data_IF_288967778885
#
_entry.id   IF_288967778885
#
_cell.length_a   1.000
_cell.length_b   1.000
_cell.length_c   1.000
_cell.angle_alpha   90.00
_cell.angle_beta   90.00
_cell.angle_gamma   90.00
#
_symmetry.space_group_name_H-M   'P 1'
#
loop_
_entity.id
_entity.type
_entity.pdbx_description
1 polymer ?
#
# COMPACT_ATOMS: atom_id res chain seq x y z
N UNK A 1 -22.67 9.95 12.62
CA UNK A 1 -23.77 10.59 12.44
C UNK A 1 -23.64 10.29 10.78
N UNK A 2 -24.85 9.69 10.53
CA UNK A 2 -25.67 9.74 8.87
C UNK A 2 -25.92 10.58 8.57
N UNK A 3 -26.02 11.67 7.38
CA UNK A 3 -27.20 12.05 6.56
C UNK A 3 -28.62 12.02 6.51
N UNK A 4 -29.72 12.31 7.60
CA UNK A 4 -30.98 11.79 6.92
C UNK A 4 -31.50 11.48 5.63
N UNK A 5 -30.64 12.47 4.38
CA UNK A 5 -31.40 12.14 3.25
C UNK A 5 -30.36 11.51 2.10
N UNK A 6 -29.50 10.26 2.94
CA UNK A 6 -28.38 9.30 1.75
C UNK A 6 -29.48 9.09 0.27
N UNK A 7 -30.72 8.46 0.21
CA UNK A 7 -31.37 8.23 -0.89
C UNK A 7 -31.71 9.13 -1.65
N UNK A 8 -31.74 10.30 -1.05
CA UNK A 8 -32.02 11.10 -1.77
C UNK A 8 -31.36 11.15 -3.36
N UNK A 9 -32.34 12.07 -4.73
CA UNK A 9 -31.56 11.91 -5.75
C UNK A 9 -30.33 13.17 -5.79
N UNK A 10 -30.44 14.33 -4.74
CA UNK A 10 -29.17 15.31 -4.79
C UNK A 10 -28.13 14.99 -3.75
N UNK A 11 -28.34 13.80 -2.77
CA UNK A 11 -27.59 13.45 -1.79
C UNK A 11 -25.88 13.15 -2.40
N UNK A 12 -25.03 13.09 -1.26
CA UNK A 12 -23.90 12.97 -1.30
C UNK A 12 -23.75 11.58 -2.17
N UNK A 13 -24.45 10.04 -1.72
CA UNK A 13 -23.93 8.78 -2.79
C UNK A 13 -24.82 9.20 -3.86
N UNK A 14 -25.91 9.75 -3.95
CA UNK A 14 -26.27 9.84 -5.43
C UNK A 14 -25.32 10.23 -6.35
N UNK A 15 -24.51 11.54 -5.94
CA UNK A 15 -23.78 12.28 -6.43
C UNK A 15 -22.34 11.11 -7.04
N UNK A 16 -21.98 10.72 -5.44
CA UNK A 16 -21.07 10.13 -6.02
C UNK A 16 -21.38 9.09 -6.90
N UNK A 17 -22.32 8.25 -6.60
CA UNK A 17 -22.32 7.03 -7.69
C UNK A 17 -22.47 7.75 -9.17
N UNK A 18 -22.90 8.67 -9.55
CA UNK A 18 -23.13 9.29 -10.83
C UNK A 18 -22.30 9.92 -11.30
N UNK A 19 -21.10 10.83 -10.65
CA UNK A 19 -19.98 11.06 -10.48
C UNK A 19 -18.48 10.67 -11.00
N UNK A 20 -18.77 9.40 -10.55
CA UNK A 20 -17.93 7.99 -10.36
C UNK A 20 -18.03 6.77 -11.66
N UNK A 21 -17.21 6.83 -12.68
CA UNK A 21 -17.85 5.72 -13.75
C UNK A 21 -17.33 4.06 -12.61
N UNK A 22 -18.22 3.25 -13.23
CA UNK A 22 -18.14 1.97 -12.59
C UNK A 22 -16.46 1.35 -12.40
N UNK A 23 -15.89 1.86 -13.11
CA UNK A 23 -14.10 0.94 -13.54
C UNK A 23 -13.53 1.68 -12.16
N UNK A 24 -14.01 2.71 -11.70
CA UNK A 24 -13.12 3.48 -10.46
C UNK A 24 -13.14 2.89 -9.70
N UNK A 25 -14.48 2.40 -9.41
CA UNK A 25 -15.10 2.09 -8.33
C UNK A 25 -14.37 0.68 -7.73
N UNK A 26 -13.36 -0.01 -8.67
CA UNK A 26 -12.98 -1.11 -8.85
C UNK A 26 -10.69 -1.04 -8.41
N UNK A 27 -11.08 0.32 -8.05
CA UNK A 27 -10.06 0.70 -7.74
C UNK A 27 -9.56 0.66 -6.51
N UNK A 28 -8.79 0.20 -5.95
CA UNK A 28 -8.25 0.45 -4.17
C UNK A 28 -8.22 1.44 -3.89
N UNK A 29 -7.57 2.28 -4.70
CA UNK A 29 -7.01 3.64 -4.82
C UNK A 29 -8.31 5.18 -3.96
N UNK A 30 -9.64 4.56 -4.78
CA UNK A 30 -10.47 6.20 -5.01
C UNK A 30 -11.12 6.20 -3.51
N UNK A 31 -10.80 5.54 -2.50
CA UNK A 31 -11.23 6.17 -1.40
C UNK A 31 -10.22 6.92 -0.92
N UNK A 32 -8.94 6.64 -1.06
CA UNK A 32 -7.79 7.45 -0.46
C UNK A 32 -7.28 8.10 -1.42
N UNK A 33 -8.21 8.41 -2.74
CA UNK A 33 -7.79 10.08 -3.10
C UNK A 33 -9.22 10.84 -3.04
N UNK A 34 -10.47 9.77 -2.71
CA UNK A 34 -11.83 11.40 -2.09
C UNK A 34 -11.31 11.26 -1.05
N UNK A 35 -10.30 10.64 -0.14
CA UNK A 35 -10.30 11.45 1.31
C UNK A 35 -9.06 12.58 1.17
N UNK A 36 -8.24 12.00 0.08
CA UNK A 36 -7.24 13.24 0.27
C UNK A 36 -7.72 14.80 -0.69
N UNK A 37 -8.53 14.05 -1.43
CA UNK A 37 -9.41 15.72 -2.21
C UNK A 37 -10.46 16.30 -0.73
N UNK A 38 -10.84 15.26 0.28
CA UNK A 38 -11.73 15.39 1.16
C UNK A 38 -10.92 16.60 2.08
N UNK A 39 -9.74 16.63 2.80
CA UNK A 39 -8.83 16.94 3.68
C UNK A 39 -7.75 17.90 2.91
N UNK A 40 -8.19 17.94 1.40
CA UNK A 40 -6.92 19.14 0.84
C UNK A 40 -7.05 20.45 1.34
N UNK A 41 -8.04 20.71 1.53
CA UNK A 41 -8.48 22.60 1.97
C UNK A 41 -7.57 22.66 3.52
N UNK A 42 -8.08 21.39 4.72
CA UNK A 42 -7.65 21.31 5.63
C UNK A 42 -5.89 21.56 5.68
N UNK A 43 -5.32 20.15 5.06
CA UNK A 43 -3.92 19.94 4.46
C UNK A 43 -3.38 21.49 4.01
N UNK A 44 -3.77 22.44 3.19
CA UNK A 44 -3.13 23.90 3.04
C UNK A 44 -3.64 24.72 3.96
N UNK A 45 -4.31 24.62 4.79
CA UNK A 45 -4.54 25.52 6.12
C UNK A 45 -3.44 25.73 7.64
N UNK A 46 -3.07 23.84 7.23
CA UNK A 46 -2.12 22.96 8.14
C UNK A 46 -0.95 24.02 7.41
N UNK A 47 -0.23 22.95 6.41
CA UNK A 47 0.85 23.94 5.87
C UNK A 47 1.39 25.35 5.46
N UNK A 48 0.00 26.49 5.72
CA UNK A 48 0.08 27.63 5.97
C UNK A 48 0.44 28.30 7.20
N UNK A 49 -0.01 27.26 8.00
CA UNK A 49 0.54 27.28 9.39
C UNK A 49 1.55 27.63 9.86
N UNK A 50 2.25 26.43 9.72
CA UNK A 50 3.56 25.84 9.74
C UNK A 50 4.44 26.83 9.28
N UNK A 51 4.57 27.19 8.18
CA UNK A 51 5.47 28.25 7.41
C UNK A 51 4.90 29.96 8.35
N UNK A 52 3.94 29.95 9.44
CA UNK A 52 3.91 30.99 10.33
C UNK A 52 4.80 30.40 11.49
N UNK A 53 5.52 29.40 11.60
CA UNK A 53 5.82 28.55 12.82
C UNK A 53 4.63 28.75 14.22
N UNK A 54 3.59 28.27 13.06
CA UNK A 54 2.83 27.73 14.16
C UNK A 54 3.17 26.44 14.21
N UNK A 55 2.41 25.66 15.66
CA UNK A 55 2.92 23.90 15.84
C UNK A 55 1.33 23.37 15.29
N UNK A 56 1.65 22.15 14.74
CA UNK A 56 0.51 21.34 14.32
C UNK A 56 -0.21 20.72 15.70
N UNK A 57 -1.75 20.95 15.85
CA UNK A 57 -2.24 20.37 17.27
C UNK A 57 -2.21 18.81 16.65
N UNK A 58 -2.58 18.31 17.29
CA UNK A 58 -3.27 16.65 17.69
C UNK A 58 -4.64 16.49 16.55
N UNK A 59 -5.56 17.49 16.17
CA UNK A 59 -6.33 17.77 15.40
C UNK A 59 -6.21 17.50 14.25
N UNK A 60 -5.16 18.41 13.80
CA UNK A 60 -4.81 18.70 12.35
C UNK A 60 -3.17 18.09 11.76
N UNK A 61 -2.82 16.56 13.08
CA UNK A 61 -1.59 15.48 12.59
C UNK A 61 -2.25 14.62 11.16
N UNK A 62 -3.36 14.33 11.30
CA UNK A 62 -3.81 13.66 9.88
C UNK A 62 -4.29 14.00 8.60
N UNK A 63 -4.53 15.46 8.85
CA UNK A 63 -4.03 15.97 7.66
C UNK A 63 -3.16 17.04 7.39
N UNK A 64 -1.84 16.91 8.03
CA UNK A 64 -0.72 17.18 7.86
C UNK A 64 0.16 15.87 7.31
N UNK A 65 -0.56 15.02 7.74
CA UNK A 65 0.86 13.53 7.51
C UNK A 65 -0.10 12.36 6.45
N UNK A 66 -1.26 12.87 6.44
CA UNK A 66 -1.57 11.27 5.23
C UNK A 66 -1.67 11.85 3.92
N UNK A 67 -0.94 10.97 3.60
CA UNK A 67 -0.98 10.92 2.07
C UNK A 67 -1.12 9.08 1.34
N UNK A 68 -2.05 9.42 0.52
CA UNK A 68 -1.94 7.96 0.05
C UNK A 68 -0.64 7.97 -1.20
N UNK A 69 0.03 6.74 -1.10
CA UNK A 69 0.90 6.69 -2.14
C UNK A 69 0.79 6.23 -3.19
N UNK A 70 0.96 6.61 -4.37
CA UNK A 70 0.31 6.08 -5.59
C UNK A 70 0.95 4.87 -5.94
N UNK A 71 -0.04 3.64 -6.43
CA UNK A 71 0.24 2.30 -6.81
C UNK A 71 1.41 2.21 -7.46
N UNK A 72 2.55 3.19 -8.59
CA UNK A 72 3.06 2.64 -9.20
C UNK A 72 4.49 3.04 -8.20
N UNK A 73 4.68 3.70 -7.55
CA UNK A 73 5.58 4.23 -6.05
C UNK A 73 5.51 2.75 -5.41
N UNK A 74 4.28 1.86 -5.08
CA UNK A 74 4.20 0.97 -4.09
C UNK A 74 4.46 -0.07 -4.99
N UNK A 75 4.44 -0.56 -6.03
CA UNK A 75 4.83 -1.37 -6.90
C UNK A 75 6.31 -1.33 -6.68
N UNK A 76 6.51 -0.17 -7.08
CA UNK A 76 8.29 -0.21 -7.60
C UNK A 76 9.00 -0.19 -5.88
N UNK A 77 8.60 0.30 -4.87
CA UNK A 77 9.03 -0.25 -3.63
C UNK A 77 9.23 -1.70 -3.18
N UNK A 78 8.26 -2.29 -3.08
CA UNK A 78 8.00 -3.81 -3.23
C UNK A 78 8.44 -4.74 -4.19
N UNK A 79 8.72 -4.62 -5.68
CA UNK A 79 9.24 -5.16 -6.35
C UNK A 79 10.89 -5.04 -6.26
N UNK A 80 11.51 -3.78 -5.82
CA UNK A 80 12.81 -3.52 -5.86
C UNK A 80 13.11 -3.90 -4.37
N UNK A 81 12.22 -4.30 -3.69
CA UNK A 81 12.61 -4.58 -2.02
C UNK A 81 12.52 -6.31 -1.87
N UNK A 82 11.07 -6.26 -1.84
CA UNK A 82 10.80 -8.24 -1.53
C UNK A 82 10.98 -8.73 -2.64
N UNK A 83 10.96 -8.17 -3.66
CA UNK A 83 11.02 -9.05 -5.27
C UNK A 83 12.48 -9.34 -5.56
N UNK A 84 12.94 -8.54 -4.97
CA UNK A 84 14.70 -8.38 -5.30
C UNK A 84 15.09 -9.04 -4.56
N UNK A 85 14.88 -9.30 -3.02
CA UNK A 85 15.19 -10.08 -2.09
C UNK A 85 15.49 -11.81 -2.31
N UNK A 86 13.68 -11.90 -3.21
CA UNK A 86 13.34 -13.35 -3.45
C UNK A 86 14.07 -13.39 -4.67
N UNK A 87 14.25 -12.65 -5.86
CA UNK A 87 15.52 -13.14 -6.51
C UNK A 87 16.60 -13.97 -6.34
N UNK A 88 17.30 -12.59 -6.09
CA UNK A 88 18.66 -13.17 -5.06
C UNK A 88 18.84 -13.87 -4.12
N UNK A 89 17.60 -14.80 -3.45
CA UNK A 89 17.64 -15.99 -2.95
C UNK A 89 17.33 -17.66 -4.33
N UNK A 90 16.40 -17.00 -5.08
CA UNK A 90 16.04 -18.03 -6.15
C UNK A 90 16.33 -17.88 -7.45
N UNK A 91 17.36 -17.67 -8.07
CA UNK A 91 17.76 -17.18 -9.27
C UNK A 91 16.64 -17.83 -10.24
N UNK A 92 16.02 -19.07 -10.06
CA UNK A 92 15.10 -19.58 -10.86
C UNK A 92 13.36 -19.15 -10.59
N UNK A 93 13.50 -18.71 -10.15
CA UNK A 93 12.06 -17.81 -9.75
C UNK A 93 11.45 -16.99 -10.93
N UNK A 94 10.49 -17.34 -10.92
CA UNK A 94 9.87 -16.79 -12.49
C UNK A 94 8.94 -15.12 -12.07
N UNK A 95 9.24 -14.90 -10.77
CA UNK A 95 8.56 -13.73 -9.93
C UNK A 95 8.80 -12.49 -10.60
N UNK A 96 9.71 -12.38 -11.48
CA UNK A 96 10.34 -11.22 -12.75
C UNK A 96 9.27 -10.94 -13.34
N UNK A 97 8.69 -12.05 -13.84
CA UNK A 97 7.19 -12.14 -14.97
C UNK A 97 6.33 -11.07 -14.23
N UNK A 98 6.24 -11.04 -13.16
CA UNK A 98 4.92 -10.42 -12.49
C UNK A 98 5.04 -8.81 -11.94
N UNK A 99 6.55 -8.62 -11.79
CA UNK A 99 7.24 -6.99 -11.58
C UNK A 99 6.94 -6.06 -12.74
N UNK A 100 6.46 -5.42 -12.62
CA UNK A 100 6.37 -4.00 -14.05
C UNK A 100 7.46 -3.18 -13.99
N UNK A 101 7.48 -2.84 -12.43
CA UNK A 101 8.69 -1.70 -11.85
C UNK A 101 10.08 -2.26 -11.44
N UNK A 102 9.98 -3.55 -11.55
CA UNK A 102 11.25 -4.48 -11.38
C UNK A 102 12.61 -3.73 -11.90
N UNK A 103 13.83 -3.48 -11.59
CA UNK A 103 14.89 -3.26 -11.93
C UNK A 103 15.92 -4.07 -11.72
N UNK A 104 15.99 -4.91 -12.34
CA UNK A 104 17.38 -5.90 -12.14
C UNK A 104 19.32 -4.95 -12.37
N UNK A 105 19.57 -5.77 -11.38
CA UNK A 105 21.10 -5.29 -10.90
C UNK A 105 21.93 -5.46 -12.00
N UNK A 106 22.83 -4.48 -12.43
CA UNK A 106 23.63 -4.35 -13.58
C UNK A 106 24.50 -4.95 -13.39
N UNK A 107 25.15 -5.03 -12.37
CA UNK A 107 25.80 -6.00 -11.61
C UNK A 107 25.71 -7.12 -10.38
N UNK A 108 25.96 -8.47 -10.39
CA UNK A 108 25.74 -9.51 -9.25
C UNK A 108 25.71 -8.86 -8.02
N UNK A 109 24.76 -9.02 -7.18
CA UNK A 109 25.17 -8.83 -5.40
C UNK A 109 25.23 -10.11 -5.36
N UNK A 110 26.27 -10.00 -4.02
CA UNK A 110 26.92 -11.04 -3.11
C UNK A 110 26.46 -10.19 -1.99
N UNK A 111 26.58 -9.44 -1.08
CA UNK A 111 25.60 -9.52 0.16
C UNK A 111 24.28 -8.67 0.20
N UNK A 112 23.75 -10.03 0.73
CA UNK A 112 22.40 -9.82 0.98
C UNK A 112 22.00 -10.80 2.16
N UNK A 113 20.36 -10.72 2.47
CA UNK A 113 19.95 -11.55 3.25
C UNK A 113 19.83 -12.52 2.94
N UNK A 114 19.88 -13.76 3.31
CA UNK A 114 19.83 -15.02 3.03
C UNK A 114 18.50 -15.70 3.75
N UNK A 115 17.55 -16.27 3.11
CA UNK A 115 16.42 -16.46 3.42
C UNK A 115 16.42 -18.19 3.00
N UNK A 116 16.09 -19.07 3.76
CA UNK A 116 15.78 -20.58 3.21
C UNK A 116 14.08 -20.91 2.71
N UNK A 117 13.01 -19.66 2.94
CA UNK A 117 12.06 -19.85 2.71
C UNK A 117 10.89 -18.33 2.99
N UNK A 118 9.92 -18.47 2.69
CA UNK A 118 9.08 -17.47 2.14
C UNK A 118 8.49 -16.83 4.11
N UNK A 119 8.34 -17.85 4.74
CA UNK A 119 8.23 -17.64 5.88
C UNK A 119 9.43 -16.86 7.00
N UNK A 120 10.57 -17.05 6.50
CA UNK A 120 11.24 -15.79 6.80
C UNK A 120 11.65 -14.38 7.14
N UNK A 121 10.69 -14.17 5.81
CA UNK A 121 10.92 -12.91 5.23
C UNK A 121 10.26 -12.26 6.17
N UNK A 122 10.57 -10.87 6.58
CA UNK A 122 9.58 -9.94 7.49
C UNK A 122 9.56 -8.81 6.77
N UNK A 123 8.80 -7.72 7.32
CA UNK A 123 7.93 -6.88 6.28
C UNK A 123 7.46 -6.07 7.22
N UNK A 124 8.02 -5.05 7.50
CA UNK A 124 7.40 -3.84 8.51
C UNK A 124 7.48 -2.47 8.04
N UNK A 125 5.96 -2.08 8.18
CA UNK A 125 5.66 -0.47 7.44
C UNK A 125 5.38 0.42 8.87
N UNK A 126 6.21 1.02 9.29
CA UNK A 126 6.20 1.67 10.71
C UNK A 126 5.34 3.20 10.79
N UNK A 127 4.97 3.21 9.22
CA UNK A 127 3.89 4.60 8.91
C UNK A 127 3.03 3.78 7.93
N UNK A 128 1.86 2.68 8.28
CA UNK A 128 1.22 2.35 7.10
C UNK A 128 0.02 2.63 6.22
N UNK A 129 -0.59 3.63 7.35
CA UNK A 129 -1.48 4.85 7.04
C UNK A 129 -2.50 3.60 6.32
N UNK A 130 -3.28 3.19 5.48
CA UNK A 130 -3.95 2.58 5.14
C UNK A 130 -3.82 1.09 4.57
N UNK A 131 -2.06 0.48 4.19
CA UNK A 131 -2.05 -0.35 4.37
C UNK A 131 -1.84 -0.52 3.05
N UNK A 132 -1.27 0.19 1.90
CA UNK A 132 -1.10 0.03 0.22
C UNK A 132 0.35 -0.93 -0.09
N UNK A 133 1.09 -0.64 1.20
CA UNK A 133 2.08 -1.09 1.28
C UNK A 133 2.34 -2.47 1.11
N UNK A 134 1.76 -2.65 1.84
CA UNK A 134 1.65 -4.06 2.66
C UNK A 134 0.41 -4.69 2.12
N UNK A 135 -0.56 -4.34 1.61
CA UNK A 135 -1.38 -4.75 0.82
C UNK A 135 -0.23 -5.37 -0.66
N UNK A 136 -0.15 -4.60 -0.88
CA UNK A 136 1.07 -5.23 -2.61
C UNK A 136 2.07 -6.00 -2.15
N UNK A 137 2.44 -6.17 -1.02
CA UNK A 137 3.43 -7.04 -0.17
C UNK A 137 2.92 -8.37 -0.38
N UNK A 138 1.75 -8.57 0.55
CA UNK A 138 1.14 -9.30 0.65
C UNK A 138 0.35 -9.87 -0.89
N UNK A 139 0.32 -9.75 -1.73
CA UNK A 139 0.19 -10.21 -3.36
C UNK A 139 1.15 -10.32 -3.58
N UNK A 140 2.54 -10.04 -3.34
CA UNK A 140 3.32 -10.64 -4.29
C UNK A 140 3.94 -11.32 -3.04
N UNK A 141 3.91 -11.44 -1.96
CA UNK A 141 4.03 -13.16 -1.10
C UNK A 141 3.61 -14.00 -1.58
N UNK A 142 1.75 -13.98 -1.58
CA UNK A 142 1.20 -15.22 -2.15
C UNK A 142 1.71 -15.72 -3.16
N UNK A 143 2.00 -14.80 -3.99
CA UNK A 143 2.40 -15.47 -5.82
C UNK A 143 4.55 -16.30 -5.34
N UNK A 144 5.09 -15.68 -4.38
CA UNK A 144 5.91 -16.65 -3.90
C UNK A 144 5.73 -17.99 -3.10
N UNK A 145 4.83 -18.08 -2.23
CA UNK A 145 4.28 -18.84 -1.56
C UNK A 145 4.09 -19.98 -2.51
N UNK A 146 3.27 -19.80 -3.42
CA UNK A 146 2.23 -20.47 -4.24
C UNK A 146 3.85 -21.04 -5.43
N UNK A 147 4.43 -20.34 -5.55
CA UNK A 147 5.80 -21.10 -6.20
C UNK A 147 6.32 -21.52 -5.88
N UNK A 148 6.68 -21.39 -4.44
CA UNK A 148 7.23 -23.01 -3.23
C UNK A 148 6.07 -23.91 -3.32
N UNK A 149 5.22 -24.05 -3.75
CA UNK A 149 4.13 -24.87 -4.06
C UNK A 149 3.34 -25.20 -2.31
N UNK A 150 2.93 -24.26 -1.90
CA UNK A 150 2.22 -24.15 -0.63
C UNK A 150 1.03 -24.34 -0.67
N UNK A 151 -0.30 -25.19 -0.30
CA UNK A 151 -1.57 -24.96 -0.63
C UNK A 151 -2.06 -23.46 -0.70
N UNK A 152 -3.19 -23.04 -1.47
CA UNK A 152 -2.98 -21.73 -1.52
C UNK A 152 -4.30 -21.29 -0.06
N UNK A 153 -5.08 -22.38 0.13
CA UNK A 153 -5.69 -22.10 1.50
C UNK A 153 -5.15 -21.81 2.23
N UNK A 154 -3.53 -22.01 2.50
CA UNK A 154 -3.19 -21.96 4.09
C UNK A 154 -1.94 -20.78 3.55
N UNK A 155 -1.92 -19.92 2.47
CA UNK A 155 -1.06 -19.03 2.67
C UNK A 155 -1.65 -17.73 3.04
N UNK A 156 -2.84 -17.36 2.90
CA UNK A 156 -2.81 -15.57 3.24
C UNK A 156 -2.62 -16.04 4.66
N UNK A 157 -3.06 -17.00 5.84
CA UNK A 157 -2.87 -17.19 6.96
C UNK A 157 -1.26 -16.95 7.41
N UNK A 158 -0.44 -17.95 6.31
CA UNK A 158 0.87 -17.33 6.52
C UNK A 158 1.83 -16.55 6.60
N UNK A 159 1.18 -15.87 5.44
CA UNK A 159 1.21 -14.45 5.23
C UNK A 159 1.17 -13.30 6.28
N UNK A 160 -0.06 -13.41 6.96
CA UNK A 160 -0.30 -12.47 8.06
C UNK A 160 0.12 -13.03 9.56
N UNK A 161 0.58 -14.27 9.33
CA UNK A 161 1.10 -14.46 10.77
C UNK A 161 2.79 -14.35 10.92
N UNK A 162 3.50 -14.61 9.56
CA UNK A 162 4.68 -14.59 9.86
C UNK A 162 5.37 -13.63 8.91
N UNK A 163 4.61 -12.87 8.08
CA UNK A 163 5.62 -11.57 6.86
C UNK A 163 5.27 -10.77 6.98
N UNK A 164 4.10 -9.94 7.66
CA UNK A 164 3.42 -8.89 7.42
C UNK A 164 3.68 -7.91 8.83
N UNK A 165 3.54 -6.57 9.46
CA UNK A 165 3.90 -5.88 10.29
C UNK A 165 3.45 -4.80 10.11
N UNK A 166 2.05 -4.04 10.12
CA UNK A 166 2.29 -2.49 10.13
C UNK A 166 1.93 -1.70 11.56
N UNK A 167 2.29 -0.41 11.23
CA UNK A 167 2.13 0.34 12.68
C UNK A 167 1.85 1.52 12.16
N UNK A 168 0.68 2.34 12.94
CA UNK A 168 0.06 3.50 12.33
C UNK A 168 -0.45 3.90 14.11
N UNK A 169 -0.45 5.52 13.63
CA UNK A 169 -0.41 5.86 15.02
C UNK A 169 -2.22 6.80 15.26
#
# INVERSE_FOLDING_TARGET
>A
LLPENLLLTDSVVAKLVQSIPEEDWQQIEIIGWLYQFYISEKKDQVFAGLKKNQKITAENIPAATQLFTPHWIVRYLVENSLGRLWLLNRPGSRLAERMEYYIAPEEPETDFLRVSGPQEIRICDPACGSGHILTYAFDLLYAIYEEEGFPPAEIPGLILTHNLTGIEI
#
